data_IF_852611572626
#
_entry.id   IF_852611572626
#
_cell.length_a   1.000
_cell.length_b   1.000
_cell.length_c   1.000
_cell.angle_alpha   90.00
_cell.angle_beta   90.00
_cell.angle_gamma   90.00
#
_symmetry.space_group_name_H-M   'P 1'
#
loop_
_entity.id
_entity.type
_entity.pdbx_description
1 polymer ?
#
# COMPACT_ATOMS: atom_id res chain seq x y z
N UNK A 1 -9.24 -0.65 -9.16
CA UNK A 1 -8.42 0.45 -9.46
C UNK A 1 -7.23 -0.25 -10.25
N UNK A 2 -6.98 0.20 -11.32
CA UNK A 2 -5.71 -0.09 -12.16
C UNK A 2 -4.62 0.94 -12.37
N UNK A 3 -3.19 0.28 -11.81
CA UNK A 3 -1.79 0.80 -11.32
C UNK A 3 -1.04 0.38 -12.29
N UNK A 4 -0.35 1.20 -13.10
CA UNK A 4 0.50 0.65 -14.08
C UNK A 4 1.20 0.62 -13.57
N UNK A 5 2.66 -0.72 -13.98
CA UNK A 5 3.84 -0.78 -13.57
C UNK A 5 4.77 0.38 -14.22
N UNK A 6 5.83 0.96 -13.47
CA UNK A 6 7.48 1.36 -13.46
C UNK A 6 8.22 0.26 -14.57
N UNK A 7 8.23 -1.18 -13.86
CA UNK A 7 8.93 -1.97 -14.17
C UNK A 7 8.18 -2.80 -13.86
N UNK A 8 7.80 -3.63 -15.55
CA UNK A 8 6.99 -4.98 -15.70
C UNK A 8 7.76 -6.20 -15.08
N UNK A 9 6.86 -6.51 -14.23
CA UNK A 9 7.72 -7.40 -13.92
C UNK A 9 7.09 -9.30 -13.85
N UNK A 10 7.61 -10.50 -14.37
CA UNK A 10 7.36 -11.46 -14.67
C UNK A 10 6.72 -12.44 -13.50
N UNK A 11 5.62 -12.91 -13.79
CA UNK A 11 5.02 -13.35 -12.40
C UNK A 11 5.27 -14.57 -12.40
N UNK A 12 5.05 -15.77 -11.44
CA UNK A 12 5.73 -17.27 -11.45
C UNK A 12 4.66 -17.97 -12.66
N UNK A 13 3.44 -17.56 -12.38
CA UNK A 13 2.84 -18.24 -13.87
C UNK A 13 3.39 -18.04 -15.37
N UNK A 14 4.77 -17.43 -15.49
CA UNK A 14 5.09 -16.59 -16.78
C UNK A 14 4.79 -15.91 -17.69
N UNK A 15 3.80 -14.91 -17.12
CA UNK A 15 2.76 -14.00 -17.56
C UNK A 15 3.77 -12.61 -17.47
N UNK A 16 4.23 -11.72 -17.77
CA UNK A 16 4.60 -10.51 -18.05
C UNK A 16 3.58 -9.58 -17.38
N UNK A 17 3.28 -9.00 -16.21
CA UNK A 17 2.55 -8.02 -15.49
C UNK A 17 3.43 -6.55 -15.80
N UNK A 18 2.18 -5.74 -16.38
CA UNK A 18 2.43 -4.38 -16.44
C UNK A 18 1.64 -3.53 -16.10
N UNK A 19 0.28 -4.23 -15.54
CA UNK A 19 -0.31 -3.23 -14.48
C UNK A 19 -1.15 -3.78 -13.31
N UNK A 20 -1.13 -3.46 -12.38
CA UNK A 20 -1.91 -3.83 -11.18
C UNK A 20 -3.33 -3.36 -10.91
N UNK A 21 -4.29 -4.47 -10.74
CA UNK A 21 -5.81 -4.54 -10.40
C UNK A 21 -5.26 -4.35 -8.94
N UNK A 22 -5.64 -3.14 -8.38
CA UNK A 22 -5.89 -3.02 -6.35
C UNK A 22 -7.36 -2.95 -6.16
N UNK A 23 -8.43 -4.10 -6.11
CA UNK A 23 -9.72 -3.62 -5.76
C UNK A 23 -10.11 -3.09 -4.12
N UNK A 24 -11.13 -3.09 -4.22
CA UNK A 24 -11.39 -2.30 -2.97
C UNK A 24 -11.33 -3.20 -1.95
N UNK A 25 -10.48 -2.88 -0.80
CA UNK A 25 -10.29 -3.91 0.58
C UNK A 25 -11.86 -3.56 1.46
N UNK A 26 -12.04 -4.81 1.87
CA UNK A 26 -12.79 -4.38 2.89
C UNK A 26 -12.25 -5.00 4.38
N UNK A 27 -13.32 -4.79 5.34
CA UNK A 27 -12.80 -4.92 6.79
C UNK A 27 -12.33 -6.64 7.17
N UNK A 28 -12.98 -7.51 6.12
CA UNK A 28 -12.98 -8.97 6.27
C UNK A 28 -11.46 -9.36 5.82
N UNK A 29 -11.18 -8.89 5.06
CA UNK A 29 -9.40 -8.55 4.59
C UNK A 29 -8.18 -8.66 5.63
N UNK A 30 -9.01 -7.42 6.16
CA UNK A 30 -7.94 -7.07 7.33
C UNK A 30 -7.90 -7.83 8.86
N UNK A 31 -9.08 -8.76 8.75
CA UNK A 31 -9.25 -9.59 9.41
C UNK A 31 -8.74 -11.09 9.26
N UNK A 32 -8.28 -11.21 7.99
CA UNK A 32 -7.89 -12.62 7.06
C UNK A 32 -6.08 -12.10 7.18
N UNK A 33 -5.67 -11.20 6.74
CA UNK A 33 -4.20 -10.78 7.30
C UNK A 33 -3.73 -10.78 8.70
N UNK A 34 -4.67 -10.08 9.85
CA UNK A 34 -4.19 -10.41 11.30
C UNK A 34 -4.60 -12.26 11.51
N UNK A 35 -4.75 -12.36 11.02
CA UNK A 35 -4.92 -14.29 10.93
C UNK A 35 -4.10 -14.81 10.03
N UNK A 36 -3.13 -14.59 9.53
CA UNK A 36 -2.35 -14.86 8.09
C UNK A 36 -1.01 -14.99 9.07
N UNK A 37 -0.67 -14.03 10.05
CA UNK A 37 0.80 -13.83 10.54
C UNK A 37 0.63 -12.76 11.99
N UNK A 38 1.57 -12.66 12.99
CA UNK A 38 1.47 -11.90 13.91
C UNK A 38 2.67 -10.91 13.17
N UNK A 39 3.57 -11.07 11.97
CA UNK A 39 4.63 -9.97 11.68
C UNK A 39 3.74 -9.53 10.91
N UNK A 40 3.77 -7.79 10.94
CA UNK A 40 3.22 -6.70 10.50
C UNK A 40 3.85 -6.61 8.79
N UNK A 41 4.88 -6.80 8.41
CA UNK A 41 5.33 -7.36 6.73
C UNK A 41 4.93 -8.24 6.11
N UNK A 42 5.07 -9.68 6.97
CA UNK A 42 3.94 -10.67 6.30
C UNK A 42 2.23 -10.40 6.47
N UNK A 43 1.66 -10.08 7.54
CA UNK A 43 0.19 -9.07 7.07
C UNK A 43 0.51 -8.22 5.88
N UNK A 44 0.91 -7.20 5.60
CA UNK A 44 0.75 -6.05 5.13
C UNK A 44 1.04 -7.02 3.47
N UNK A 45 2.00 -8.03 3.11
CA UNK A 45 1.94 -8.71 1.85
C UNK A 45 0.39 -9.13 1.37
N UNK A 46 0.61 -9.91 2.51
CA UNK A 46 -0.86 -10.88 2.62
C UNK A 46 -2.07 -10.45 2.11
N UNK A 47 -2.31 -9.14 2.58
CA UNK A 47 -3.69 -8.27 2.70
C UNK A 47 -3.19 -7.45 0.90
N UNK A 48 -1.90 -6.78 0.59
CA UNK A 48 -1.86 -7.09 -0.81
C UNK A 48 -2.30 -8.01 -1.87
N UNK A 49 -1.85 -9.30 -1.66
CA UNK A 49 -2.04 -10.58 -1.92
C UNK A 49 -3.65 -10.12 -2.40
N UNK A 50 -4.29 -10.09 -1.28
CA UNK A 50 -5.64 -10.42 -1.14
C UNK A 50 -6.40 -9.16 -2.12
N UNK A 51 -5.77 -7.89 -1.89
CA UNK A 51 -6.44 -6.89 -2.79
C UNK A 51 -5.79 -6.81 -4.62
N UNK A 52 -4.97 -7.39 -4.83
CA UNK A 52 -4.24 -7.45 -6.30
C UNK A 52 -4.52 -8.85 -6.39
N UNK A 53 -5.13 -9.60 -5.83
CA UNK A 53 -4.67 -10.97 -6.61
C UNK A 53 -3.95 -11.59 -7.08
N UNK A 54 -2.48 -10.97 -6.26
CA UNK A 54 -1.28 -11.88 -6.90
C UNK A 54 -0.70 -12.54 -5.43
N UNK A 55 -0.06 -13.58 -5.94
CA UNK A 55 0.81 -14.70 -4.69
C UNK A 55 1.55 -13.16 -3.74
N UNK A 56 1.83 -13.95 -2.47
CA UNK A 56 2.76 -12.87 -2.06
C UNK A 56 4.24 -12.98 -2.48
N UNK A 57 4.10 -14.16 -3.34
CA UNK A 57 5.78 -14.33 -3.40
C UNK A 57 5.46 -13.31 -4.98
N UNK A 58 4.92 -13.05 -6.09
CA UNK A 58 5.00 -12.18 -6.63
C UNK A 58 4.45 -10.28 -6.65
N UNK A 59 4.01 -10.85 -5.25
CA UNK A 59 4.20 -9.13 -4.57
C UNK A 59 5.84 -8.68 -3.79
N UNK A 60 6.26 -9.71 -3.72
CA UNK A 60 8.03 -9.24 -3.01
C UNK A 60 8.33 -9.43 -4.53
N UNK A 61 8.90 -9.45 -5.71
CA UNK A 61 9.24 -9.19 -6.59
C UNK A 61 8.87 -8.10 -7.43
N UNK A 62 7.89 -7.49 -6.99
CA UNK A 62 7.76 -6.12 -6.76
C UNK A 62 8.70 -5.19 -6.63
N UNK A 63 9.01 -4.31 -8.18
CA UNK A 63 10.18 -3.19 -8.25
C UNK A 63 10.07 -2.67 -6.77
N UNK A 64 10.72 -1.77 -5.72
CA UNK A 64 10.61 -0.72 -4.71
C UNK A 64 9.79 0.33 -5.25
N UNK A 65 9.95 1.48 -6.13
CA UNK A 65 9.06 1.97 -6.96
C UNK A 65 7.48 1.84 -7.36
N UNK A 66 7.43 0.22 -7.80
CA UNK A 66 6.17 -0.01 -8.03
C UNK A 66 5.29 -0.45 -6.40
N UNK A 67 5.88 -1.16 -5.78
CA UNK A 67 5.39 -1.45 -4.55
C UNK A 67 5.19 -0.02 -3.69
N UNK A 68 6.26 1.03 -3.47
CA UNK A 68 5.88 2.22 -3.17
C UNK A 68 4.30 2.87 -3.69
N UNK A 69 4.07 2.96 -5.09
CA UNK A 69 3.00 3.19 -5.77
C UNK A 69 1.57 2.29 -5.27
N UNK A 70 2.36 0.91 -5.25
CA UNK A 70 0.67 0.55 -4.62
C UNK A 70 0.34 0.47 -3.28
N UNK A 71 1.16 0.89 -2.08
CA UNK A 71 1.04 1.37 -1.01
C UNK A 71 0.67 2.28 -0.34
N UNK A 72 0.97 3.35 -1.38
CA UNK A 72 0.19 4.80 -1.57
C UNK A 72 -1.19 4.69 -2.16
N UNK A 73 -1.40 4.02 -3.15
CA UNK A 73 -2.89 3.84 -3.65
C UNK A 73 -3.79 2.97 -2.64
N UNK A 74 -3.01 2.33 -1.91
CA UNK A 74 -3.41 2.02 -0.43
C UNK A 74 -4.09 2.53 0.09
N UNK A 75 -3.20 2.92 0.90
CA UNK A 75 -3.59 4.30 1.55
C UNK A 75 -4.45 5.36 1.59
N UNK A 76 -4.74 6.13 0.03
CA UNK A 76 -5.52 7.03 -0.43
C UNK A 76 -6.98 6.53 -0.38
N UNK A 77 -6.98 4.90 -0.79
CA UNK A 77 -8.32 4.19 -0.96
C UNK A 77 -8.60 3.78 0.64
N UNK A 78 -8.30 3.97 1.99
CA UNK A 78 -8.47 3.42 3.07
C UNK A 78 -8.89 4.92 3.60
N UNK A 79 -8.18 5.97 3.37
CA UNK A 79 -8.57 7.50 3.66
C UNK A 79 -10.13 7.82 2.75
N UNK A 80 -10.74 7.26 1.81
CA UNK A 80 -11.77 7.25 1.24
C UNK A 80 -11.55 8.14 -0.06
N UNK A 81 -10.09 8.20 -0.46
CA UNK A 81 -10.06 8.92 -1.44
C UNK A 81 -10.05 8.45 -2.84
N UNK A 82 -10.81 9.06 -3.43
CA UNK A 82 -10.98 8.52 -5.27
C UNK A 82 -9.59 8.86 -5.78
N UNK A 83 -8.40 7.87 -5.97
CA UNK A 83 -7.61 8.81 -7.07
C UNK A 83 -7.56 9.02 -8.24
N UNK A 84 -8.88 8.34 -9.05
CA UNK A 84 -8.86 9.49 -10.28
C UNK A 84 -9.53 10.98 -10.22
N UNK A 85 -10.05 10.97 -8.66
CA UNK A 85 -10.50 12.15 -8.99
C UNK A 85 -9.72 13.49 -8.20
N UNK A 86 -8.87 12.73 -6.93
CA UNK A 86 -7.80 13.48 -5.95
C UNK A 86 -6.65 13.47 -6.49
N UNK A 87 -5.94 12.61 -7.54
CA UNK A 87 -4.48 12.84 -8.18
C UNK A 87 -4.68 14.10 -8.52
N UNK A 88 -6.11 14.71 -9.39
CA UNK A 88 -6.05 16.18 -9.66
C UNK A 88 -5.43 17.72 -8.88
N UNK A 89 -5.46 16.64 -7.44
CA UNK A 89 -5.43 17.70 -6.41
C UNK A 89 -4.18 17.45 -5.26
N UNK A 90 -3.08 16.53 -5.65
CA UNK A 90 -2.14 16.30 -5.03
C UNK A 90 -1.12 16.75 -5.90
N UNK A 91 -0.71 18.28 -5.36
CA UNK A 91 0.57 19.00 -5.39
C UNK A 91 0.99 18.83 -3.76
N UNK A 92 2.42 18.53 -3.52
CA UNK A 92 2.48 18.38 -2.03
C UNK A 92 1.81 18.24 -1.30
N UNK A 93 2.79 16.81 -0.61
CA UNK A 93 2.30 16.36 0.79
C UNK A 93 4.13 15.87 1.48
N UNK A 94 4.97 16.11 1.56
CA UNK A 94 6.22 16.03 2.22
C UNK A 94 5.65 15.49 3.38
N UNK A 95 6.71 14.81 4.32
CA UNK A 95 6.56 13.83 5.23
C UNK A 95 6.64 14.96 7.05
N UNK A 96 5.43 14.94 7.60
CA UNK A 96 5.21 15.29 8.70
C UNK A 96 6.37 14.36 9.61
N UNK A 97 7.71 14.61 9.74
CA UNK A 97 8.03 14.26 10.97
C UNK A 97 7.40 14.23 11.96
N UNK A 98 7.20 13.97 12.67
CA UNK A 98 6.41 13.71 14.39
C UNK A 98 7.89 14.47 15.06
N UNK A 99 7.81 15.99 15.61
CA UNK A 99 8.59 16.64 16.12
C UNK A 99 8.36 16.22 17.76
N UNK A 100 9.49 15.66 18.13
CA UNK A 100 9.46 15.48 19.50
C UNK A 100 9.55 16.63 20.07
N UNK A 101 8.49 16.57 21.26
CA UNK A 101 8.25 18.21 22.05
C UNK A 101 8.86 17.48 23.63
N UNK A 102 9.67 17.94 23.78
CA UNK A 102 10.57 17.58 25.27
C UNK A 102 10.65 19.22 26.19
N UNK A 103 9.81 18.88 27.19
CA UNK A 103 10.04 19.26 28.64
C UNK A 103 9.48 21.22 28.63
N UNK A 104 8.66 21.58 29.29
CA UNK A 104 9.15 22.81 29.65
C UNK A 104 7.49 22.79 31.34
N UNK A 105 7.59 22.26 32.19
CA UNK A 105 6.92 22.96 33.54
C UNK A 105 7.70 23.78 34.02
N UNK A 106 7.24 25.15 34.45
CA UNK A 106 7.52 25.63 34.69
C UNK A 106 5.84 27.14 34.81
N UNK A 107 6.17 27.05 36.83
CA UNK A 107 5.02 28.31 36.91
C UNK A 107 3.88 27.35 37.88
N UNK A 108 3.97 28.31 38.82
CA UNK A 108 2.52 27.70 39.69
C UNK A 108 3.38 27.79 41.13
#
# INVERSE_FOLDING_TARGET
MKIPLKFPVKLATGQTLEELNLRRGKRKEMGLATKFSDDPGEQEDFLLSLLTGLTVEDIGELDLADSKQLTDAFRLMVEGRDTAKDASATGAAGPNAGAAGLGASAAG
#
